data_IF_087237967557
#
_entry.id   IF_087237967557
#
_cell.length_a   1.000
_cell.length_b   1.000
_cell.length_c   1.000
_cell.angle_alpha   90.00
_cell.angle_beta   90.00
_cell.angle_gamma   90.00
#
_symmetry.space_group_name_H-M   'P 1'
#
loop_
_entity.id
_entity.type
_entity.pdbx_description
1 polymer ?
#
# COMPACT_ATOMS: atom_id res chain seq x y z
N UNK A 1 8.34 9.85 3.95
CA UNK A 1 9.22 10.45 2.47
C UNK A 1 9.05 11.17 1.82
N UNK A 2 10.04 12.33 1.84
CA UNK A 2 9.23 13.62 0.79
C UNK A 2 9.22 12.97 -0.79
N UNK A 3 10.33 12.49 -1.45
CA UNK A 3 10.39 12.15 -2.63
C UNK A 3 8.89 11.12 -2.72
N UNK A 4 8.13 10.31 -1.85
CA UNK A 4 7.21 9.01 -2.07
C UNK A 4 6.21 10.19 -2.14
N UNK A 5 6.10 11.00 -1.34
CA UNK A 5 4.76 12.19 -1.13
C UNK A 5 4.63 12.93 -2.49
N UNK A 6 5.92 13.64 -2.92
CA UNK A 6 5.75 14.20 -4.01
C UNK A 6 5.20 13.48 -5.16
N UNK A 7 5.66 12.50 -5.82
CA UNK A 7 5.29 11.62 -6.95
C UNK A 7 4.02 11.07 -6.76
N UNK A 8 3.44 10.61 -5.24
CA UNK A 8 1.85 10.68 -4.90
C UNK A 8 0.82 11.71 -5.48
N UNK A 9 1.44 12.84 -5.46
CA UNK A 9 0.64 14.16 -4.74
C UNK A 9 0.51 14.21 -6.66
N UNK A 10 1.70 14.32 -7.40
CA UNK A 10 1.71 14.69 -8.76
C UNK A 10 0.68 13.97 -9.55
N UNK A 11 0.67 12.03 -9.03
CA UNK A 11 -0.15 10.99 -9.74
C UNK A 11 -1.99 11.62 -9.39
N UNK A 12 -1.80 11.79 -8.01
CA UNK A 12 -3.41 12.65 -7.54
C UNK A 12 -3.98 13.89 -8.69
N UNK A 13 -3.19 14.50 -8.77
CA UNK A 13 -3.48 15.68 -9.86
C UNK A 13 -3.53 15.50 -11.07
N UNK A 14 -2.61 15.25 -11.66
CA UNK A 14 -2.44 14.90 -12.99
C UNK A 14 -3.78 13.61 -13.44
N UNK A 15 -4.15 12.62 -12.44
CA UNK A 15 -5.12 11.29 -12.88
C UNK A 15 -6.85 12.53 -12.55
N UNK A 16 -6.89 13.31 -11.78
CA UNK A 16 -7.83 13.81 -11.55
C UNK A 16 -8.81 12.99 -10.18
N UNK A 17 -7.73 12.33 -9.27
CA UNK A 17 -8.30 11.55 -8.60
C UNK A 17 -8.90 12.68 -7.09
N UNK A 18 -10.23 12.43 -6.56
CA UNK A 18 -10.94 13.27 -5.60
C UNK A 18 -10.53 12.46 -4.53
N UNK A 19 -8.82 12.97 -3.79
CA UNK A 19 -8.89 12.41 -3.04
C UNK A 19 -7.68 13.58 -2.47
N UNK A 20 -7.65 14.12 -1.27
CA UNK A 20 -6.30 15.32 -0.48
C UNK A 20 -6.14 13.89 0.36
N UNK A 21 -4.56 14.67 -0.40
CA UNK A 21 -3.22 14.12 0.37
C UNK A 21 -2.79 15.34 1.52
N UNK A 22 -3.11 14.63 2.77
CA UNK A 22 -2.99 14.92 4.26
C UNK A 22 -1.75 14.58 4.90
N UNK A 23 -0.84 15.58 5.15
CA UNK A 23 0.66 15.01 6.07
C UNK A 23 -0.29 15.34 7.25
N UNK A 24 0.53 14.45 8.20
CA UNK A 24 -0.37 14.18 9.35
C UNK A 24 1.17 14.50 10.54
N UNK A 25 1.04 15.54 11.45
CA UNK A 25 1.87 15.58 12.66
C UNK A 25 2.62 14.64 13.32
N UNK A 26 1.83 13.35 13.75
CA UNK A 26 2.08 12.06 14.50
C UNK A 26 2.45 11.33 13.35
N UNK A 27 2.95 9.90 14.08
CA UNK A 27 3.56 8.72 13.41
C UNK A 27 2.07 8.17 13.17
N UNK A 28 2.50 7.45 11.72
CA UNK A 28 1.20 6.27 11.09
C UNK A 28 1.85 5.16 10.76
N UNK A 29 2.61 4.60 10.96
CA UNK A 29 3.47 3.59 11.02
C UNK A 29 2.23 2.23 11.05
N UNK A 30 1.13 2.31 11.97
CA UNK A 30 0.14 1.01 12.24
C UNK A 30 -1.07 1.83 11.85
N UNK A 31 -2.25 0.80 11.21
CA UNK A 31 -3.06 1.38 11.17
C UNK A 31 -3.80 1.89 11.90
N UNK A 32 -3.93 1.46 13.03
CA UNK A 32 -4.09 1.94 14.21
C UNK A 32 -4.08 3.28 14.86
N UNK A 33 -2.21 3.17 14.12
CA UNK A 33 -1.65 4.98 15.02
C UNK A 33 -2.66 5.99 13.90
N UNK A 34 -2.84 5.54 12.48
CA UNK A 34 -3.32 6.12 11.06
C UNK A 34 -4.71 6.68 11.70
N UNK A 35 -5.50 5.40 12.67
CA UNK A 35 -7.00 5.50 12.83
C UNK A 35 -7.06 6.57 14.11
N UNK A 36 -6.49 6.56 15.08
CA UNK A 36 -6.07 7.55 16.01
C UNK A 36 -5.89 8.85 15.54
N UNK A 37 -5.09 8.96 14.82
CA UNK A 37 -4.53 10.26 14.04
C UNK A 37 -5.80 11.27 13.71
N UNK A 38 -6.64 10.50 12.38
CA UNK A 38 -7.76 10.62 11.80
C UNK A 38 -9.32 10.80 13.07
N UNK A 39 -8.92 10.47 13.30
CA UNK A 39 -10.46 10.20 14.66
C UNK A 39 -10.98 8.92 13.94
N UNK A 40 -10.99 7.99 13.27
CA UNK A 40 -11.38 7.00 12.82
C UNK A 40 -11.17 5.67 13.13
N UNK A 41 -11.57 4.37 12.68
CA UNK A 41 -11.84 3.42 13.38
C UNK A 41 -10.68 2.99 12.45
N UNK A 42 -10.06 1.75 13.00
CA UNK A 42 -9.24 0.56 12.32
C UNK A 42 -9.66 0.34 10.72
N UNK A 43 -10.96 0.13 11.00
CA UNK A 43 -11.78 -0.79 10.15
C UNK A 43 -11.53 -0.08 8.42
N UNK A 44 -11.97 1.56 9.09
CA UNK A 44 -11.82 2.48 8.00
C UNK A 44 -10.32 2.66 7.32
N UNK A 45 -9.52 2.40 7.44
CA UNK A 45 -7.74 2.76 7.06
C UNK A 45 -7.86 1.36 6.00
N UNK A 46 -7.61 1.77 4.69
CA UNK A 46 -6.84 0.90 4.11
C UNK A 46 -5.45 0.81 4.19
N UNK A 47 -4.68 -0.36 4.25
CA UNK A 47 -3.48 -0.61 4.28
C UNK A 47 -2.37 -1.15 2.68
N UNK A 48 -1.46 -1.07 2.24
CA UNK A 48 -1.19 -1.94 0.85
C UNK A 48 0.05 -2.32 1.48
N UNK A 49 -0.39 -4.34 1.49
CA UNK A 49 0.82 -5.34 2.23
C UNK A 49 1.45 -5.84 0.68
N UNK A 50 2.57 -5.68 0.74
CA UNK A 50 3.00 -5.96 -0.93
C UNK A 50 3.53 -7.37 -0.67
N UNK A 51 3.63 -8.31 -1.51
CA UNK A 51 4.20 -9.69 -2.17
C UNK A 51 4.64 -9.72 -3.41
N UNK A 52 5.62 -10.76 -3.01
CA UNK A 52 6.47 -10.64 -4.45
C UNK A 52 6.51 -12.07 -4.77
N UNK A 53 6.94 -12.72 -6.04
CA UNK A 53 7.57 -14.14 -6.42
C UNK A 53 7.45 -14.16 -8.12
N UNK A 54 6.57 -13.81 -8.76
CA UNK A 54 6.60 -14.06 -10.24
C UNK A 54 6.90 -12.43 -10.66
N UNK A 55 5.69 -11.28 -9.83
CA UNK A 55 5.63 -10.12 -10.13
C UNK A 55 5.49 -9.59 -8.60
N UNK A 56 6.00 -8.08 -8.30
CA UNK A 56 5.20 -7.64 -7.50
C UNK A 56 3.82 -7.41 -7.31
N UNK A 57 3.39 -8.01 -5.88
CA UNK A 57 1.72 -7.78 -5.81
C UNK A 57 1.63 -6.69 -4.52
N UNK A 58 0.67 -5.57 -4.28
CA UNK A 58 0.54 -4.78 -3.95
C UNK A 58 -0.88 -5.54 -3.59
N UNK A 59 -1.97 -5.58 -2.26
CA UNK A 59 -2.98 -6.00 -2.18
C UNK A 59 -3.41 -4.73 -0.97
N UNK A 60 -4.11 -4.01 -0.91
CA UNK A 60 -5.11 -3.06 -0.62
C UNK A 60 -6.06 -3.60 0.36
N UNK A 61 -6.34 -3.55 1.25
CA UNK A 61 -6.64 -4.54 2.35
C UNK A 61 -7.30 -3.35 3.65
N UNK A 62 -8.41 -3.28 4.51
CA UNK A 62 -8.59 -2.67 5.61
C UNK A 62 -7.87 -3.17 6.66
N UNK A 63 -7.02 -2.17 7.44
CA UNK A 63 -6.44 -1.80 8.82
C UNK A 63 -6.63 -3.23 9.58
N UNK A 64 -8.04 -3.61 9.84
CA UNK A 64 -8.47 -4.75 10.98
C UNK A 64 -8.24 -5.99 10.25
N UNK A 65 -7.93 -6.28 8.97
CA UNK A 65 -8.29 -7.60 8.09
C UNK A 65 -6.28 -7.33 7.90
N UNK A 66 -6.09 -9.23 7.68
CA UNK A 66 -4.89 -9.74 7.13
C UNK A 66 -4.85 -10.82 6.02
N UNK A 67 -3.92 -10.33 5.05
CA UNK A 67 -4.07 -11.34 3.74
C UNK A 67 -3.77 -12.48 3.99
N UNK A 68 -4.64 -13.52 3.57
CA UNK A 68 -3.92 -15.28 3.41
C UNK A 68 -3.49 -15.60 2.24
N UNK A 69 -1.94 -15.15 2.21
CA UNK A 69 -0.93 -15.54 1.37
C UNK A 69 -1.39 -16.96 0.36
N UNK A 70 -1.64 -17.76 0.80
CA UNK A 70 -2.26 -19.35 1.07
C UNK A 70 -3.45 -18.94 -0.67
N UNK A 71 -4.85 -18.33 -0.20
CA UNK A 71 -5.84 -17.84 -0.78
C UNK A 71 -5.06 -17.07 -1.75
N UNK A 72 -4.34 -16.06 -1.79
CA UNK A 72 -3.36 -15.10 -2.58
C UNK A 72 -2.53 -15.70 -3.29
N UNK A 73 -2.05 -16.98 -2.97
CA UNK A 73 -1.40 -17.65 -4.37
C UNK A 73 -2.35 -18.49 -5.35
N UNK A 74 -3.28 -18.93 -4.43
CA UNK A 74 -4.08 -19.63 -5.50
C UNK A 74 -4.87 -18.83 -6.56
N UNK A 75 -5.53 -17.40 -5.83
CA UNK A 75 -5.74 -16.59 -7.01
C UNK A 75 -4.95 -15.65 -7.86
N UNK A 76 -3.70 -16.08 -7.95
CA UNK A 76 -2.66 -15.64 -8.88
C UNK A 76 -2.21 -16.56 -9.77
N UNK A 77 -2.06 -18.07 -9.56
CA UNK A 77 -1.76 -19.13 -10.13
C UNK A 77 -0.11 -19.41 -9.57
N UNK A 78 0.66 -18.43 -8.84
CA UNK A 78 2.28 -18.68 -8.34
C UNK A 78 1.60 -18.19 -6.74
N UNK A 79 3.11 -19.00 -6.26
CA UNK A 79 3.52 -18.76 -4.84
C UNK A 79 4.08 -17.31 -4.55
N UNK A 80 3.25 -16.75 -3.71
CA UNK A 80 2.95 -15.40 -2.84
C UNK A 80 4.24 -15.15 -1.80
N UNK A 81 4.75 -14.46 -1.45
CA UNK A 81 5.49 -14.36 0.04
C UNK A 81 5.49 -12.54 0.10
N UNK A 82 5.34 -12.33 1.19
CA UNK A 82 5.76 -11.26 1.51
C UNK A 82 6.92 -10.14 1.41
N UNK A 83 6.65 -9.39 0.76
CA UNK A 83 8.22 -8.73 0.58
C UNK A 83 8.33 -8.27 1.54
N UNK A 84 10.24 -8.55 1.78
CA UNK A 84 11.05 -7.67 2.15
C UNK A 84 10.91 -5.71 2.26
N UNK A 85 12.16 -5.33 3.13
CA UNK A 85 12.14 -3.96 2.56
C UNK A 85 12.87 -3.66 0.88
N UNK A 86 13.87 -4.47 0.70
CA UNK A 86 14.28 -4.05 -0.52
C UNK A 86 13.26 -4.70 -1.49
N UNK A 87 12.80 -5.80 -1.20
CA UNK A 87 11.43 -6.14 -2.98
C UNK A 87 10.47 -4.93 -2.49
N UNK A 88 10.13 -4.38 -1.30
CA UNK A 88 9.19 -3.22 -1.59
C UNK A 88 9.41 -1.88 -1.97
N UNK A 89 11.11 -1.85 -2.28
CA UNK A 89 11.17 -0.38 -2.38
C UNK A 89 11.56 -0.88 -4.02
N UNK A 90 12.30 -1.38 -4.35
CA UNK A 90 12.30 -2.38 -5.99
C UNK A 90 11.24 -2.21 -7.02
N UNK A 91 10.22 -2.91 -6.00
CA UNK A 91 8.99 -3.56 -7.19
C UNK A 91 7.95 -2.75 -6.97
N UNK A 92 7.96 -1.61 -6.08
CA UNK A 92 6.98 -0.46 -6.06
C UNK A 92 7.33 0.79 -6.43
N UNK A 93 8.47 1.19 -5.99
CA UNK A 93 9.20 2.53 -6.14
C UNK A 93 9.13 3.55 -4.40
N UNK A 94 8.48 2.53 -3.83
CA UNK A 94 7.71 3.49 -2.15
C UNK A 94 8.88 2.40 -1.13
N UNK A 95 9.04 3.27 0.27
CA UNK A 95 9.85 2.24 0.80
C UNK A 95 8.48 1.42 1.83
N UNK A 96 8.77 0.58 2.67
CA UNK A 96 8.13 -0.43 3.41
C UNK A 96 7.05 0.93 4.49
N UNK A 97 5.85 0.33 4.44
CA UNK A 97 5.28 1.20 5.37
C UNK A 97 4.47 2.45 4.49
N UNK A 98 5.12 2.60 3.50
CA UNK A 98 4.84 3.76 3.10
C UNK A 98 4.09 3.90 1.69
N UNK A 99 3.63 2.66 1.22
CA UNK A 99 3.07 2.24 0.15
C UNK A 99 1.77 2.37 -0.40
N UNK A 100 1.50 3.54 -0.90
CA UNK A 100 0.22 3.88 -1.74
C UNK A 100 -0.48 3.06 -2.23
N UNK A 101 -2.23 2.77 -2.28
CA UNK A 101 -2.23 1.94 -3.20
C UNK A 101 -2.40 2.17 -4.64
N UNK A 102 -1.54 3.06 -4.79
CA UNK A 102 -1.50 3.54 -6.63
C UNK A 102 -0.36 4.00 -7.14
N UNK A 103 -0.05 4.93 -7.99
CA UNK A 103 1.37 5.44 -8.50
C UNK A 103 2.44 4.63 -8.29
N UNK A 104 2.21 3.50 -8.45
CA UNK A 104 3.50 2.50 -8.51
C UNK A 104 4.30 2.63 -9.64
N UNK A 105 5.71 1.71 -9.44
CA UNK A 105 6.16 1.56 -10.98
C UNK A 105 5.70 0.18 -11.60
N UNK A 106 5.84 0.37 -13.04
CA UNK A 106 5.36 -0.12 -13.93
C UNK A 106 5.24 -1.70 -13.69
N UNK A 107 4.58 -2.20 -13.99
CA UNK A 107 4.36 -3.92 -13.91
C UNK A 107 3.68 -4.60 -11.89
N UNK A 108 3.30 -3.53 -11.64
CA UNK A 108 2.92 -4.31 -10.57
C UNK A 108 1.85 -4.29 -10.23
N UNK A 109 0.81 -5.39 -10.03
CA UNK A 109 0.04 -5.79 -10.14
C UNK A 109 -1.02 -5.48 -8.36
N UNK A 110 -2.26 -4.72 -8.72
CA UNK A 110 -2.73 -4.09 -7.46
C UNK A 110 -4.34 -5.03 -7.31
N UNK A 111 -4.54 -5.30 -6.44
CA UNK A 111 -5.60 -6.37 -5.75
C UNK A 111 -6.51 -5.48 -5.13
N UNK A 112 -7.53 -5.49 -4.76
CA UNK A 112 -8.23 -4.93 -3.90
C UNK A 112 -9.55 -5.58 -2.74
N UNK A 113 -9.25 -6.06 -1.97
CA UNK A 113 -10.34 -6.73 -1.00
C UNK A 113 -11.20 -5.69 -0.43
#
# INVERSE_FOLDING_TARGET
MARGSKRLRQFVDEKGIEAEVVTLDSSTRTSQMAADSLGCEVAQIAKSIVFTGDSPVVVVISGDKRVDAKKLSEHLGWKAKIADADAVRNGTGYVIGGVPPFAHEPGVVVLLD
#
